data_IF_249547026786
#
_entry.id   IF_249547026786
#
_cell.length_a   1.000
_cell.length_b   1.000
_cell.length_c   1.000
_cell.angle_alpha   90.00
_cell.angle_beta   90.00
_cell.angle_gamma   90.00
#
_symmetry.space_group_name_H-M   'P 1'
#
loop_
_entity.id
_entity.type
_entity.pdbx_description
1 polymer ?
#
# COMPACT_ATOMS: atom_id res chain seq x y z
N UNK A 1 -23.00 -5.01 69.47
CA UNK A 1 -22.07 -4.99 68.66
C UNK A 1 -22.85 -5.89 67.73
N UNK A 2 -22.58 -5.56 66.54
CA UNK A 2 -22.94 -5.90 65.32
C UNK A 2 -22.18 -5.12 63.96
N UNK A 3 -21.02 -6.00 62.93
CA UNK A 3 -20.62 -5.51 62.42
C UNK A 3 -21.34 -5.52 61.24
N UNK A 4 -21.54 -4.55 60.14
CA UNK A 4 -21.69 -4.10 58.78
C UNK A 4 -20.72 -4.26 58.02
N UNK A 5 -19.98 -5.12 57.65
CA UNK A 5 -19.17 -5.29 56.60
C UNK A 5 -19.67 -4.70 55.37
N UNK A 6 -19.14 -3.39 54.64
CA UNK A 6 -19.74 -2.77 53.52
C UNK A 6 -18.93 -3.73 52.04
N UNK A 7 -20.18 -4.43 51.97
CA UNK A 7 -19.47 -4.91 50.22
C UNK A 7 -19.05 -3.75 49.38
N UNK A 8 -18.02 -3.50 49.19
CA UNK A 8 -17.97 -2.30 48.10
C UNK A 8 -17.84 -3.13 46.19
N UNK A 9 -18.63 -2.73 46.07
CA UNK A 9 -19.29 -2.76 44.98
C UNK A 9 -18.13 -2.22 43.44
N UNK A 10 -17.61 -3.27 43.12
CA UNK A 10 -16.30 -3.02 41.80
C UNK A 10 -17.62 -2.09 40.58
N UNK A 11 -17.38 -1.03 40.75
CA UNK A 11 -17.99 -0.50 39.30
C UNK A 11 -16.85 -0.83 38.05
N UNK A 12 -17.56 -2.01 37.25
CA UNK A 12 -16.62 -2.20 36.14
C UNK A 12 -16.65 -0.74 35.53
N UNK A 13 -15.16 -0.12 35.21
CA UNK A 13 -14.46 0.20 33.96
C UNK A 13 -15.72 0.57 32.94
N UNK A 14 -16.60 1.15 32.26
CA UNK A 14 -16.54 1.01 30.77
C UNK A 14 -16.02 0.56 29.84
N UNK A 15 -15.73 -0.76 28.88
CA UNK A 15 -15.23 -1.29 28.48
C UNK A 15 -15.05 -0.29 27.07
N UNK A 16 -14.00 0.57 27.18
CA UNK A 16 -13.87 1.44 25.92
C UNK A 16 -13.95 0.79 24.76
N UNK A 17 -14.93 1.01 23.31
CA UNK A 17 -14.82 1.16 22.56
C UNK A 17 -13.80 0.88 21.56
N UNK A 18 -13.43 -0.53 21.25
CA UNK A 18 -12.41 -0.83 20.76
C UNK A 18 -12.57 0.27 19.16
N UNK A 19 -11.63 1.18 19.35
CA UNK A 19 -11.89 2.07 17.84
C UNK A 19 -11.51 1.37 16.55
N UNK A 20 -11.29 -0.06 16.44
CA UNK A 20 -10.86 -1.08 15.32
C UNK A 20 -11.96 -1.91 14.76
N UNK A 21 -13.00 -2.00 15.85
CA UNK A 21 -13.96 -3.02 15.97
C UNK A 21 -14.73 -2.77 14.43
N UNK A 22 -15.07 -1.80 13.54
CA UNK A 22 -15.05 -1.49 12.05
C UNK A 22 -14.59 -2.02 11.03
N UNK A 23 -13.20 -2.90 11.46
CA UNK A 23 -12.03 -3.38 10.61
C UNK A 23 -12.70 -4.92 10.18
N UNK A 24 -13.59 -5.80 10.59
CA UNK A 24 -14.28 -6.16 10.16
C UNK A 24 -13.76 -7.59 10.74
N UNK A 25 -14.48 -8.78 10.52
CA UNK A 25 -13.72 -10.38 11.34
C UNK A 25 -12.54 -10.99 11.25
N UNK A 26 -12.00 -10.50 9.74
CA UNK A 26 -10.68 -11.08 9.45
C UNK A 26 -9.56 -9.80 10.09
N UNK A 27 -9.70 -9.24 10.43
CA UNK A 27 -9.28 -7.83 11.19
C UNK A 27 -8.19 -8.59 12.58
N UNK A 28 -7.08 -9.33 12.25
CA UNK A 28 -6.51 -10.05 13.86
C UNK A 28 -5.45 -9.04 14.18
N UNK A 29 -5.74 -8.42 15.39
CA UNK A 29 -5.19 -7.49 16.49
C UNK A 29 -3.42 -8.31 16.56
N UNK A 30 -2.57 -7.35 16.88
CA UNK A 30 -1.17 -7.83 16.94
C UNK A 30 -1.44 -8.53 18.25
N UNK A 31 -2.06 -8.04 19.26
CA UNK A 31 -2.63 -8.74 20.68
C UNK A 31 -2.99 -10.39 20.38
N UNK A 32 -3.63 -10.71 19.82
CA UNK A 32 -3.98 -11.99 19.74
C UNK A 32 -3.14 -12.86 18.95
N UNK A 33 -1.90 -12.46 18.29
CA UNK A 33 -0.77 -13.36 18.37
C UNK A 33 0.54 -13.89 19.38
N UNK A 34 0.67 -15.18 18.99
CA UNK A 34 1.81 -15.06 20.44
C UNK A 34 2.88 -14.53 20.24
N UNK A 35 3.71 -14.48 21.03
CA UNK A 35 4.99 -13.11 21.38
C UNK A 35 5.41 -13.45 19.65
N UNK A 36 6.55 -14.34 19.84
CA UNK A 36 7.61 -14.57 18.73
C UNK A 36 6.78 -14.21 17.07
N UNK A 37 5.30 -15.03 17.13
CA UNK A 37 4.63 -14.45 16.19
C UNK A 37 4.41 -12.96 15.70
N UNK A 38 3.86 -12.49 16.67
CA UNK A 38 3.57 -11.04 16.34
C UNK A 38 4.76 -10.34 16.43
N UNK A 39 5.69 -10.36 16.74
CA UNK A 39 7.31 -9.36 16.34
C UNK A 39 7.54 -9.70 14.80
N UNK A 40 7.52 -11.02 14.11
CA UNK A 40 7.37 -11.28 12.91
C UNK A 40 6.60 -10.93 12.21
N UNK A 41 5.35 -10.81 12.40
CA UNK A 41 4.06 -9.98 12.13
C UNK A 41 4.32 -8.92 11.68
N UNK A 42 4.87 -8.13 12.88
CA UNK A 42 5.16 -6.48 13.15
C UNK A 42 6.15 -6.21 11.80
N UNK A 43 7.50 -6.58 11.99
CA UNK A 43 7.94 -6.67 10.98
C UNK A 43 8.11 -7.01 9.22
N UNK A 44 7.02 -7.97 9.17
CA UNK A 44 6.63 -8.00 7.62
C UNK A 44 6.05 -6.60 7.06
N UNK A 45 5.03 -6.49 7.92
CA UNK A 45 3.99 -5.12 7.87
C UNK A 45 4.64 -3.90 7.65
N UNK A 46 5.86 -3.46 8.46
CA UNK A 46 6.77 -2.40 8.46
C UNK A 46 7.03 -2.60 7.17
N UNK A 47 7.98 -4.00 6.96
CA UNK A 47 8.92 -3.61 5.37
C UNK A 47 7.80 -3.18 4.41
N UNK A 48 6.49 -3.74 4.10
CA UNK A 48 5.55 -4.21 3.34
C UNK A 48 4.95 -2.57 3.02
N UNK A 49 5.22 -1.74 4.54
CA UNK A 49 4.70 -0.38 4.70
C UNK A 49 5.69 1.01 4.01
N UNK A 50 6.80 0.23 4.56
CA UNK A 50 8.06 1.36 3.80
C UNK A 50 7.87 1.20 2.29
N UNK A 51 7.84 -0.05 1.96
CA UNK A 51 8.13 -0.09 0.19
C UNK A 51 7.05 0.90 -0.32
N UNK A 52 5.65 0.72 0.23
CA UNK A 52 5.08 0.68 0.00
C UNK A 52 4.90 2.35 -0.35
N UNK A 53 5.42 3.11 0.78
CA UNK A 53 5.36 4.49 1.08
C UNK A 53 6.66 5.17 0.17
N UNK A 54 7.56 4.20 0.33
CA UNK A 54 8.47 4.67 -0.92
C UNK A 54 8.67 4.45 -2.46
N UNK A 55 7.63 3.56 -2.43
CA UNK A 55 7.33 3.53 -4.11
C UNK A 55 6.16 4.58 -4.67
N UNK A 56 5.32 5.23 -3.24
CA UNK A 56 4.24 6.36 -3.95
C UNK A 56 5.48 7.78 -4.08
N UNK A 57 6.36 8.02 -3.13
CA UNK A 57 6.96 8.77 -2.70
C UNK A 57 7.99 9.05 -4.59
N UNK A 58 8.60 7.75 -4.63
CA UNK A 58 9.19 7.91 -6.17
C UNK A 58 8.88 8.11 -6.94
N UNK A 59 7.27 7.49 -7.08
CA UNK A 59 6.38 8.43 -8.48
C UNK A 59 6.14 9.74 -8.47
N UNK A 60 5.63 10.03 -7.01
CA UNK A 60 5.37 11.43 -6.93
C UNK A 60 6.42 12.81 -7.59
N UNK A 61 7.72 12.18 -6.91
CA UNK A 61 9.24 12.59 -7.58
C UNK A 61 9.55 12.68 -8.83
N UNK A 62 8.80 12.09 -9.23
CA UNK A 62 9.01 11.58 -11.15
C UNK A 62 7.73 12.21 -11.77
N UNK A 63 7.05 12.42 -11.63
CA UNK A 63 5.67 13.26 -12.52
C UNK A 63 5.70 15.02 -11.62
N UNK A 64 6.31 15.29 -11.19
CA UNK A 64 6.57 16.78 -10.83
C UNK A 64 4.82 17.41 -10.24
N UNK A 65 5.23 18.52 -10.36
CA UNK A 65 3.48 19.37 -9.94
C UNK A 65 2.54 19.00 -10.10
N UNK A 66 1.62 18.37 -11.41
CA UNK A 66 0.52 17.54 -11.49
C UNK A 66 0.04 16.82 -10.54
N UNK A 67 0.82 15.59 -10.19
CA UNK A 67 0.91 14.77 -8.87
C UNK A 67 1.47 15.00 -7.43
N UNK A 68 1.36 16.39 -7.39
CA UNK A 68 2.33 16.74 -6.28
C UNK A 68 1.08 17.56 -4.67
N UNK A 69 0.20 18.65 -5.83
CA UNK A 69 -0.37 19.75 -5.48
C UNK A 69 -1.69 19.29 -4.66
N UNK A 70 -2.11 18.27 -5.35
CA UNK A 70 -3.82 18.53 -4.71
C UNK A 70 -4.11 16.73 -3.67
N UNK A 71 -4.99 17.19 -2.85
CA UNK A 71 -5.35 16.24 -1.70
C UNK A 71 -6.13 15.04 -2.41
N UNK A 72 -6.62 15.47 -4.17
CA UNK A 72 -6.80 13.66 -5.17
C UNK A 72 -5.97 13.31 -5.89
N UNK A 73 -5.22 13.19 -5.58
CA UNK A 73 -3.56 12.88 -6.47
C UNK A 73 -3.76 11.76 -6.60
N UNK A 74 -4.68 11.08 -5.76
CA UNK A 74 -3.95 8.98 -5.61
C UNK A 74 -5.05 8.60 -6.74
N UNK A 75 -6.15 9.23 -7.32
CA UNK A 75 -6.92 8.81 -8.76
C UNK A 75 -6.20 9.15 -9.60
N UNK A 76 -5.83 10.31 -10.24
CA UNK A 76 -4.96 10.87 -10.84
C UNK A 76 -3.48 9.65 -11.33
N UNK A 77 -2.93 10.07 -10.47
CA UNK A 77 -1.77 8.81 -10.30
C UNK A 77 -2.15 7.35 -11.12
N UNK A 78 -3.28 6.80 -10.43
CA UNK A 78 -3.69 5.40 -10.69
C UNK A 78 -4.47 5.59 -12.15
N UNK A 79 -4.76 6.06 -12.59
CA UNK A 79 -5.35 6.58 -14.05
C UNK A 79 -4.02 6.92 -15.07
N UNK A 80 -2.91 8.07 -14.55
CA UNK A 80 -2.13 7.48 -15.18
C UNK A 80 -0.89 6.48 -15.44
N UNK A 81 -0.78 5.69 -14.18
CA UNK A 81 -0.08 4.74 -14.37
C UNK A 81 -0.63 3.53 -15.41
N UNK A 82 -2.23 3.50 -15.00
CA UNK A 82 -3.27 2.53 -16.15
C UNK A 82 -2.93 2.63 -17.45
N UNK A 83 -2.86 4.01 -17.58
CA UNK A 83 -2.76 4.85 -19.02
C UNK A 83 -1.34 4.30 -19.79
N UNK A 84 -0.46 4.72 -19.01
CA UNK A 84 0.95 4.16 -19.64
C UNK A 84 1.00 2.40 -19.35
N UNK A 85 0.59 1.74 -18.78
CA UNK A 85 0.41 0.24 -19.24
C UNK A 85 0.08 -0.15 -20.27
N UNK A 86 -1.52 0.74 -20.92
CA UNK A 86 -2.28 0.30 -21.91
C UNK A 86 -1.49 0.86 -23.41
N UNK A 87 -0.30 1.68 -22.55
CA UNK A 87 0.17 2.34 -24.02
C UNK A 87 1.59 1.86 -24.25
N UNK A 88 2.04 0.88 -23.32
CA UNK A 88 3.12 -0.06 -22.93
C UNK A 88 2.91 -1.22 -23.86
N UNK A 89 1.59 -1.54 -24.02
CA UNK A 89 0.94 -2.57 -24.60
C UNK A 89 0.76 -2.37 -26.12
N UNK A 90 0.93 -1.29 -26.11
CA UNK A 90 0.35 -1.42 -27.71
C UNK A 90 -1.16 -0.73 -27.62
N UNK A 91 -2.13 -1.09 -26.60
CA UNK A 91 -3.53 -1.15 -26.80
C UNK A 91 -3.67 0.22 -26.07
N UNK A 92 -3.51 1.20 -26.46
CA UNK A 92 -4.62 2.21 -25.86
C UNK A 92 -6.17 2.25 -25.73
N UNK A 93 -6.93 2.63 -24.31
CA UNK A 93 -8.00 2.18 -23.59
C UNK A 93 -9.19 3.46 -23.45
N UNK A 94 -10.10 3.46 -23.92
CA UNK A 94 -11.21 4.68 -23.57
C UNK A 94 -11.55 4.43 -22.44
N UNK A 95 -11.94 5.71 -22.12
CA UNK A 95 -12.52 6.46 -20.44
C UNK A 95 -13.29 5.26 -19.45
N UNK A 96 -14.19 4.19 -20.68
CA UNK A 96 -15.33 3.46 -20.01
C UNK A 96 -14.09 2.65 -19.54
N UNK A 97 -13.25 1.96 -20.65
CA UNK A 97 -12.57 0.81 -20.22
C UNK A 97 -11.77 0.84 -18.65
N UNK A 98 -10.77 2.42 -18.83
CA UNK A 98 -10.24 2.51 -17.71
C UNK A 98 -11.35 2.52 -16.57
N UNK A 99 -12.54 3.36 -16.65
CA UNK A 99 -13.58 3.42 -15.29
C UNK A 99 -13.73 1.99 -14.87
N UNK A 100 -14.01 1.21 -15.46
CA UNK A 100 -14.16 -0.23 -15.06
C UNK A 100 -13.02 -1.12 -14.61
N UNK A 101 -11.84 -0.89 -15.26
CA UNK A 101 -10.92 -1.86 -14.22
C UNK A 101 -10.46 -1.65 -13.21
N UNK A 102 -10.59 0.16 -13.23
CA UNK A 102 -10.09 0.69 -12.27
C UNK A 102 -11.19 0.80 -10.76
N UNK A 103 -12.40 0.56 -11.00
CA UNK A 103 -13.79 0.51 -10.50
C UNK A 103 -13.75 1.98 -10.45
N UNK A 104 -13.62 2.86 -11.11
CA UNK A 104 -13.58 4.46 -10.34
C UNK A 104 -14.89 4.84 -11.44
N UNK A 105 -15.81 5.69 -10.78
CA UNK A 105 -16.67 6.60 -11.46
C UNK A 105 -16.09 7.13 -12.53
N UNK A 106 -17.31 7.04 -13.75
CA UNK A 106 -16.85 7.34 -15.77
C UNK A 106 -16.48 8.94 -15.07
N UNK A 107 -17.65 9.56 -14.82
CA UNK A 107 -16.96 11.11 -14.51
C UNK A 107 -15.87 11.39 -14.08
N UNK A 108 -15.29 10.65 -12.80
CA UNK A 108 -14.01 11.04 -12.25
C UNK A 108 -12.97 10.88 -13.72
N UNK A 109 -13.03 9.43 -14.19
CA UNK A 109 -11.76 9.40 -14.72
C UNK A 109 -12.09 10.32 -15.61
N UNK A 110 -13.05 10.67 -16.53
CA UNK A 110 -12.73 11.55 -17.22
C UNK A 110 -12.20 13.22 -16.99
N UNK A 111 -12.57 14.01 -16.17
CA UNK A 111 -11.91 14.94 -15.59
C UNK A 111 -10.60 14.38 -15.15
N UNK A 112 -10.36 13.39 -14.82
CA UNK A 112 -8.73 13.28 -14.56
C UNK A 112 -8.21 13.43 -15.42
N UNK A 113 -8.33 12.39 -16.79
CA UNK A 113 -7.68 12.27 -18.26
C UNK A 113 -7.73 13.90 -18.16
N UNK A 114 -8.80 15.03 -18.57
CA UNK A 114 -8.86 15.60 -19.12
C UNK A 114 -7.24 17.24 -18.38
N UNK A 115 -7.48 16.49 -17.23
CA UNK A 115 -6.02 17.31 -16.11
C UNK A 115 -4.42 16.43 -16.83
N UNK A 116 -4.73 15.44 -16.76
CA UNK A 116 -3.54 14.69 -17.25
C UNK A 116 -3.26 15.24 -18.72
N UNK A 117 -4.34 15.07 -19.55
CA UNK A 117 -4.55 15.78 -21.18
C UNK A 117 -3.57 17.05 -21.06
N UNK A 118 -4.45 18.21 -20.30
CA UNK A 118 -3.85 19.73 -20.03
C UNK A 118 -2.38 19.72 -19.25
N UNK A 119 -2.11 18.85 -18.96
CA UNK A 119 -0.26 18.92 -18.38
C UNK A 119 0.12 17.80 -19.45
N UNK A 120 0.30 17.71 -20.90
CA UNK A 120 0.74 17.15 -21.71
C UNK A 120 0.96 15.93 -21.40
N UNK A 121 0.71 15.36 -20.36
CA UNK A 121 1.31 13.81 -19.98
C UNK A 121 0.48 12.54 -21.00
N UNK A 122 -0.58 12.46 -21.18
CA UNK A 122 -1.61 12.00 -22.32
C UNK A 122 -1.96 12.62 -23.26
N UNK A 123 -2.45 12.24 -24.41
CA UNK A 123 -3.39 12.51 -25.42
C UNK A 123 -4.30 11.79 -25.61
N UNK A 124 -5.78 12.37 -26.46
CA UNK A 124 -6.72 11.28 -27.07
C UNK A 124 -6.31 11.17 -28.30
N UNK A 125 -6.31 9.44 -28.63
CA UNK A 125 -6.53 9.07 -29.99
C UNK A 125 -7.89 7.94 -30.57
N UNK A 126 -8.33 9.42 -31.13
CA UNK A 126 -9.98 8.58 -31.53
C UNK A 126 -10.54 9.06 -30.23
N UNK A 127 -11.07 7.32 -29.81
CA UNK A 127 -11.53 7.00 -28.48
C UNK A 127 -11.16 6.84 -27.14
N UNK A 128 -9.75 6.37 -27.80
CA UNK A 128 -8.42 6.12 -26.70
C UNK A 128 -8.02 7.37 -26.21
N UNK A 129 -6.92 6.79 -24.88
CA UNK A 129 -6.10 7.71 -24.28
C UNK A 129 -5.10 6.77 -24.50
N UNK A 130 -3.36 7.64 -24.71
CA UNK A 130 -1.87 7.44 -24.22
C UNK A 130 -1.26 8.16 -23.72
N UNK A 131 0.12 7.94 -23.01
CA UNK A 131 0.87 8.38 -22.73
C UNK A 131 1.36 9.21 -23.73
N UNK A 132 1.72 10.60 -24.13
CA UNK A 132 2.58 11.21 -25.25
C UNK A 132 3.61 11.05 -24.81
N UNK A 133 4.26 10.89 -26.21
CA UNK A 133 5.94 10.39 -26.55
C UNK A 133 7.03 11.97 -26.23
N UNK A 134 6.17 12.85 -25.80
CA UNK A 134 7.08 13.89 -25.12
C UNK A 134 7.44 13.72 -23.42
N UNK A 135 6.72 12.62 -23.22
CA UNK A 135 7.01 12.34 -21.91
C UNK A 135 8.39 11.73 -21.86
N UNK A 136 8.99 12.74 -22.01
CA UNK A 136 10.79 12.43 -21.74
C UNK A 136 10.83 12.89 -19.89
N UNK A 137 11.00 11.41 -19.51
CA UNK A 137 10.77 11.46 -18.10
C UNK A 137 12.85 11.19 -18.01
N UNK A 138 13.38 12.15 -18.04
CA UNK A 138 14.95 12.31 -17.37
C UNK A 138 15.63 11.15 -16.54
N UNK A 139 16.31 10.28 -17.00
CA UNK A 139 17.00 9.14 -16.07
C UNK A 139 15.68 8.09 -15.72
N UNK A 140 14.30 7.99 -16.60
CA UNK A 140 13.06 6.68 -16.43
C UNK A 140 13.71 5.49 -16.25
N UNK A 141 15.01 5.28 -16.76
CA UNK A 141 15.56 4.25 -16.81
C UNK A 141 16.57 4.02 -15.35
N UNK A 142 16.99 4.76 -14.29
CA UNK A 142 17.37 4.92 -13.56
C UNK A 142 16.67 4.97 -12.72
N UNK A 143 15.38 5.51 -12.43
CA UNK A 143 14.22 5.95 -11.48
C UNK A 143 13.57 4.78 -11.69
N UNK A 144 13.35 3.67 -12.38
CA UNK A 144 12.69 2.33 -12.59
C UNK A 144 13.55 1.60 -12.34
N UNK A 145 14.84 1.16 -12.06
CA UNK A 145 16.21 0.59 -11.21
C UNK A 145 16.07 0.67 -9.85
N UNK A 146 16.10 1.91 -9.68
CA UNK A 146 15.94 2.32 -8.02
C UNK A 146 14.41 1.69 -7.42
N UNK A 147 13.47 1.84 -7.83
CA UNK A 147 12.26 0.73 -7.93
C UNK A 147 12.22 -0.76 -7.51
N UNK A 148 13.12 -1.05 -8.66
CA UNK A 148 13.21 -2.50 -8.90
C UNK A 148 13.92 -3.16 -7.44
N UNK A 149 15.15 -1.89 -7.15
CA UNK A 149 15.75 -2.85 -6.40
C UNK A 149 15.11 -2.48 -4.96
N UNK A 150 14.24 -1.61 -4.62
CA UNK A 150 13.51 -1.28 -3.36
C UNK A 150 12.42 -2.69 -3.61
N UNK A 151 11.87 -3.28 -4.37
CA UNK A 151 11.22 -4.39 -4.18
C UNK A 151 11.94 -5.43 -4.24
N UNK A 152 12.94 -5.79 -4.67
CA UNK A 152 14.19 -6.96 -4.11
C UNK A 152 14.63 -6.56 -2.93
N UNK A 153 14.90 -5.60 -2.57
CA UNK A 153 15.70 -5.22 -1.26
C UNK A 153 14.58 -5.67 -0.11
N UNK A 154 13.41 -5.44 -0.34
CA UNK A 154 12.10 -5.51 0.76
C UNK A 154 11.55 -7.39 0.52
N UNK A 155 11.86 -7.99 -0.79
CA UNK A 155 11.57 -9.25 -0.50
C UNK A 155 12.50 -10.24 0.18
N UNK A 156 13.94 -10.08 0.04
CA UNK A 156 14.70 -10.40 0.44
C UNK A 156 14.65 -10.37 1.93
N UNK A 157 14.27 -9.49 2.60
CA UNK A 157 14.59 -8.98 3.76
C UNK A 157 13.01 -10.24 4.30
N UNK A 158 12.32 -9.80 3.45
CA UNK A 158 10.80 -10.61 3.98
C UNK A 158 11.04 -11.97 4.00
N UNK A 159 12.16 -12.63 3.30
CA UNK A 159 12.25 -13.93 2.91
C UNK A 159 12.87 -14.38 4.08
N UNK A 160 14.24 -13.89 4.98
CA UNK A 160 15.13 -14.00 5.84
C UNK A 160 14.10 -13.69 7.06
N UNK A 161 13.09 -13.19 6.94
CA UNK A 161 12.49 -13.15 8.36
C UNK A 161 11.33 -14.51 8.66
N UNK A 162 11.06 -14.83 7.15
CA UNK A 162 10.02 -16.02 7.17
C UNK A 162 11.24 -17.22 7.47
N UNK A 163 12.48 -17.12 6.86
CA UNK A 163 13.27 -18.25 7.00
C UNK A 163 13.71 -18.46 8.74
N UNK A 164 14.09 -17.27 9.40
CA UNK A 164 14.43 -17.09 10.80
C UNK A 164 13.05 -17.79 11.81
N UNK A 165 11.89 -17.63 11.07
CA UNK A 165 10.21 -18.16 11.76
C UNK A 165 10.28 -19.26 11.80
N UNK A 166 11.26 -20.33 10.65
CA UNK A 166 10.30 -21.31 10.55
C UNK A 166 11.60 -22.51 10.93
N UNK A 167 12.52 -21.79 11.00
CA UNK A 167 13.51 -22.72 11.95
C UNK A 167 13.21 -22.91 13.52
N UNK A 168 13.16 -24.08 13.51
CA UNK A 168 12.70 -24.75 14.71
C UNK A 168 13.60 -24.36 15.64
N UNK A 169 13.47 -23.44 17.41
CA UNK A 169 14.44 -23.66 18.14
C UNK A 169 15.76 -25.28 18.24
N UNK A 170 16.73 -25.02 17.82
CA UNK A 170 17.73 -26.16 18.18
C UNK A 170 17.39 -26.78 19.54
N UNK A 171 16.89 -27.78 19.55
CA UNK A 171 16.88 -28.60 20.93
C UNK A 171 18.40 -28.69 21.38
N UNK A 172 18.59 -27.73 23.48
CA UNK A 172 19.64 -27.86 23.54
C UNK A 172 20.44 -29.36 23.58
N UNK A 173 21.16 -29.80 23.16
CA UNK A 173 22.18 -30.99 22.76
C UNK A 173 22.38 -31.77 24.77
N UNK A 174 21.76 -33.09 24.42
CA UNK A 174 21.57 -33.50 25.83
C UNK A 174 23.03 -33.61 26.81
N UNK A 175 23.30 -33.03 27.42
CA UNK A 175 24.58 -32.66 27.79
C UNK A 175 25.46 -34.26 28.13
N UNK A 176 26.45 -34.28 27.59
CA UNK A 176 27.22 -35.79 27.78
C UNK A 176 27.22 -35.57 29.50
N UNK A 177 27.69 -37.33 30.11
CA UNK A 177 27.08 -37.08 31.58
C UNK A 177 28.61 -36.94 32.12
#
# INVERSE_FOLDING_TARGET
MRNHQGAETQEAEPSAKQPWAHLGPDFVMMEDVRPPQRIALARERMLMCRMYLGLIRSINDDYGAPFAANSDSASLRTIGIYVLLRTLMCSPAPASTIARALKLPRPTVLRRLQELARSGYVERIGNAYRVTDSVNIPDLQEKVRRRIAMIVDTANKLSELNATVRSPPTAPEPGEP
#
